data_IF_115634518949
#
_entry.id   IF_115634518949
#
_cell.length_a   1.000
_cell.length_b   1.000
_cell.length_c   1.000
_cell.angle_alpha   90.00
_cell.angle_beta   90.00
_cell.angle_gamma   90.00
#
_symmetry.space_group_name_H-M   'P 1'
#
loop_
_entity.id
_entity.type
_entity.pdbx_description
1 polymer ?
#
# COMPACT_ATOMS: atom_id res chain seq x y z
N UNK A 1 -10.96 5.20 62.77
CA UNK A 1 -12.06 4.50 61.55
C UNK A 1 -12.21 5.51 60.58
N UNK A 2 -10.76 5.35 59.63
CA UNK A 2 -11.05 6.22 58.31
C UNK A 2 -10.87 4.44 57.21
N UNK A 3 -12.43 5.35 56.56
CA UNK A 3 -12.98 5.00 55.63
C UNK A 3 -11.82 5.46 54.49
N UNK A 4 -11.22 4.58 53.72
CA UNK A 4 -10.47 4.97 52.61
C UNK A 4 -11.21 4.47 51.30
N UNK A 5 -12.66 4.93 50.91
CA UNK A 5 -13.13 4.57 49.74
C UNK A 5 -11.86 4.42 48.26
N UNK A 6 -11.38 3.16 48.10
CA UNK A 6 -10.74 2.83 46.43
C UNK A 6 -11.82 3.56 45.28
N UNK A 7 -11.40 4.59 44.63
CA UNK A 7 -11.98 4.61 43.19
C UNK A 7 -11.54 3.50 42.60
N UNK A 8 -12.64 2.69 41.95
CA UNK A 8 -13.24 1.88 40.95
C UNK A 8 -12.52 3.37 39.47
N UNK A 9 -11.30 2.79 39.18
CA UNK A 9 -11.07 3.34 37.79
C UNK A 9 -11.84 2.55 36.97
N UNK A 10 -12.45 3.16 36.16
CA UNK A 10 -13.60 3.48 35.19
C UNK A 10 -12.82 2.81 33.77
N UNK A 11 -12.66 1.58 33.39
CA UNK A 11 -12.48 0.84 32.36
C UNK A 11 -11.98 2.01 31.18
N UNK A 12 -11.15 2.46 30.77
CA UNK A 12 -11.02 3.44 28.83
C UNK A 12 -12.06 2.43 28.59
N UNK A 13 -13.20 3.05 28.37
CA UNK A 13 -13.75 3.01 27.28
C UNK A 13 -13.01 3.14 26.01
N UNK A 14 -12.66 1.53 25.18
CA UNK A 14 -12.10 1.20 23.95
C UNK A 14 -12.51 1.79 22.84
N UNK A 15 -11.53 2.83 22.44
CA UNK A 15 -12.20 3.45 20.95
C UNK A 15 -11.97 2.48 20.17
N UNK A 16 -13.57 1.83 19.38
CA UNK A 16 -14.28 1.40 18.76
C UNK A 16 -13.44 1.30 17.84
N UNK A 17 -12.42 0.46 17.48
CA UNK A 17 -11.63 -0.07 16.07
C UNK A 17 -13.40 -0.11 15.08
N UNK A 18 -13.12 0.76 14.43
CA UNK A 18 -14.01 1.03 13.43
C UNK A 18 -14.65 -0.01 12.65
N UNK A 19 -16.28 -0.50 13.04
CA UNK A 19 -16.27 -1.67 12.22
C UNK A 19 -16.35 -1.67 10.54
N UNK A 20 -14.92 -1.90 10.27
CA UNK A 20 -14.53 -1.92 8.96
C UNK A 20 -13.61 -3.48 8.88
N UNK A 21 -13.60 -3.85 8.06
CA UNK A 21 -13.06 -4.77 7.34
C UNK A 21 -10.94 -4.86 6.84
N UNK A 22 -10.69 -5.62 6.78
CA UNK A 22 -9.10 -5.80 6.72
C UNK A 22 -9.15 -6.96 5.78
N UNK A 23 -8.53 -6.47 4.41
CA UNK A 23 -8.24 -7.36 3.40
C UNK A 23 -6.80 -7.72 3.39
N UNK A 24 -5.69 -8.64 3.20
CA UNK A 24 -4.84 -9.09 3.71
C UNK A 24 -4.06 -10.21 2.61
N UNK A 25 -2.92 -10.13 1.98
CA UNK A 25 -2.55 -10.89 1.51
C UNK A 25 -1.43 -11.76 2.07
N UNK A 26 -1.21 -13.20 1.97
CA UNK A 26 -0.57 -13.85 2.65
C UNK A 26 0.34 -14.41 1.27
N UNK A 27 1.39 -13.84 0.60
CA UNK A 27 2.53 -14.45 -0.23
C UNK A 27 3.10 -15.82 0.10
N UNK A 28 3.34 -16.35 1.27
CA UNK A 28 3.81 -17.64 1.20
C UNK A 28 2.31 -18.72 1.13
N UNK A 29 1.41 -18.60 1.49
CA UNK A 29 0.58 -19.35 0.98
C UNK A 29 -0.07 -18.99 -0.18
N UNK A 30 0.27 -17.84 -1.11
CA UNK A 30 -0.47 -17.74 -2.16
C UNK A 30 -2.29 -17.31 -1.86
N UNK A 31 -2.49 -16.44 -0.73
CA UNK A 31 -4.02 -16.40 -0.12
C UNK A 31 -4.22 -14.88 0.14
N UNK A 32 -5.47 -14.56 -0.54
CA UNK A 32 -6.22 -12.94 0.02
C UNK A 32 -7.12 -13.73 1.71
N UNK A 33 -6.74 -13.26 2.84
CA UNK A 33 -7.46 -13.31 3.93
C UNK A 33 -8.44 -12.08 4.03
N UNK A 34 -9.47 -12.15 4.73
CA UNK A 34 -10.65 -11.06 5.39
C UNK A 34 -10.12 -11.39 6.41
N UNK A 35 -9.95 -10.11 7.64
CA UNK A 35 -10.06 -10.07 9.15
C UNK A 35 -10.90 -8.71 9.63
N UNK A 36 -11.47 -8.89 10.71
CA UNK A 36 -12.16 -7.62 11.12
C UNK A 36 -11.24 -6.95 11.52
N UNK A 37 -11.83 -5.35 12.14
CA UNK A 37 -10.45 -4.03 11.96
C UNK A 37 -9.80 -4.60 13.45
N UNK A 38 -10.89 -5.51 14.09
CA UNK A 38 -9.96 -5.62 15.57
C UNK A 38 -9.18 -7.17 15.79
N UNK A 39 -9.13 -7.65 15.06
CA UNK A 39 -8.57 -8.91 14.35
C UNK A 39 -9.55 -10.10 14.59
N UNK A 40 -10.86 -9.91 14.77
CA UNK A 40 -11.58 -11.13 14.93
C UNK A 40 -12.00 -11.56 13.38
N UNK A 41 -12.47 -13.07 13.57
CA UNK A 41 -12.97 -13.56 12.36
C UNK A 41 -12.46 -13.70 10.65
N UNK A 42 -10.96 -13.83 11.14
CA UNK A 42 -10.15 -13.86 10.14
C UNK A 42 -10.52 -15.22 9.18
N UNK A 43 -10.73 -14.80 8.02
CA UNK A 43 -11.26 -16.08 6.89
C UNK A 43 -10.31 -16.19 5.89
N UNK A 44 -9.99 -17.11 5.34
CA UNK A 44 -9.48 -16.91 3.98
C UNK A 44 -10.49 -17.32 2.62
N UNK A 45 -10.56 -15.58 2.27
CA UNK A 45 -11.40 -16.14 1.08
C UNK A 45 -11.30 -16.35 -0.48
N UNK A 46 -9.23 -16.22 -0.91
CA UNK A 46 -9.16 -17.16 -1.88
C UNK A 46 -7.81 -17.61 -1.71
N UNK A 47 -7.40 -18.49 -2.53
CA UNK A 47 -5.88 -19.57 -2.10
C UNK A 47 -5.84 -19.23 -3.57
N UNK A 48 -4.74 -19.76 -4.09
CA UNK A 48 -3.65 -20.22 -5.23
C UNK A 48 -3.49 -18.84 -5.90
N UNK A 49 -3.37 -17.44 -5.58
CA UNK A 49 -2.58 -16.82 -5.86
C UNK A 49 -1.61 -16.39 -5.95
N UNK A 50 -0.47 -16.18 -7.15
CA UNK A 50 0.87 -16.38 -7.62
C UNK A 50 1.87 -15.12 -7.07
N UNK A 51 2.00 -15.56 -5.50
CA UNK A 51 3.00 -14.65 -4.74
C UNK A 51 2.29 -13.10 -5.15
N UNK A 52 1.31 -13.01 -4.07
CA UNK A 52 0.47 -11.68 -4.27
C UNK A 52 0.77 -10.68 -3.63
N UNK A 53 0.92 -9.62 -3.63
CA UNK A 53 1.73 -8.07 -3.16
C UNK A 53 0.77 -7.30 -2.76
N UNK A 54 0.28 -6.64 -3.73
CA UNK A 54 -0.75 -5.41 -3.50
C UNK A 54 -2.32 -5.63 -3.35
N UNK A 55 -2.82 -4.93 -2.49
CA UNK A 55 -4.49 -4.97 -2.78
C UNK A 55 -4.98 -4.25 -2.57
N UNK A 56 -6.00 -3.67 -3.52
CA UNK A 56 -7.06 -2.78 -3.50
C UNK A 56 -8.84 -3.14 -3.10
N UNK A 57 -9.47 -2.24 -2.15
CA UNK A 57 -10.77 -3.03 -2.03
C UNK A 57 -11.94 -1.73 -2.52
N UNK A 58 -13.47 -2.60 -3.59
CA UNK A 58 -14.06 -0.95 -3.45
C UNK A 58 -15.37 -1.82 -2.80
N UNK A 59 -15.66 -1.48 -1.53
CA UNK A 59 -16.20 -1.98 -0.42
C UNK A 59 -17.96 -1.79 -1.42
N UNK A 60 -18.34 -0.38 -1.90
CA UNK A 60 -19.64 -0.14 -2.67
C UNK A 60 -19.95 -1.20 -3.64
N UNK A 61 -19.09 -1.55 -4.37
CA UNK A 61 -19.05 -2.24 -5.79
C UNK A 61 -19.04 -3.91 -5.50
N UNK A 62 -18.49 -3.76 -3.92
CA UNK A 62 -18.22 -5.29 -3.28
C UNK A 62 -17.38 -6.15 -4.43
N UNK A 63 -16.25 -5.44 -4.37
CA UNK A 63 -15.01 -6.17 -5.17
C UNK A 63 -13.70 -6.32 -4.23
N UNK A 64 -12.75 -6.92 -4.91
CA UNK A 64 -11.25 -6.71 -4.10
C UNK A 64 -10.82 -6.79 -5.34
N UNK A 65 -9.40 -6.90 -5.51
CA UNK A 65 -8.46 -6.49 -6.68
C UNK A 65 -7.16 -6.87 -6.04
N UNK A 66 -6.11 -7.02 -6.90
CA UNK A 66 -4.99 -8.13 -5.93
C UNK A 66 -3.84 -8.16 -7.54
N UNK A 67 -2.94 -7.41 -7.05
CA UNK A 67 -1.06 -8.13 -7.86
C UNK A 67 -1.13 -9.43 -7.59
N UNK A 68 -0.73 -10.31 -8.85
CA UNK A 68 0.62 -11.22 -8.33
C UNK A 68 1.77 -11.03 -9.29
N UNK A 69 2.78 -11.11 -8.04
CA UNK A 69 4.12 -10.81 -9.28
C UNK A 69 4.34 -11.94 -10.39
N UNK A 70 4.29 -12.79 -9.82
CA UNK A 70 4.46 -14.22 -10.84
C UNK A 70 5.70 -14.49 -10.12
N UNK A 71 6.40 -15.34 -11.24
CA UNK A 71 7.61 -15.77 -11.09
C UNK A 71 9.15 -14.60 -10.77
N UNK A 72 9.89 -14.32 -10.21
CA UNK A 72 10.70 -13.09 -10.19
C UNK A 72 11.54 -13.11 -11.96
N UNK A 73 12.04 -11.65 -12.06
CA UNK A 73 12.45 -11.96 -13.90
C UNK A 73 11.96 -12.53 -14.90
N UNK A 74 10.43 -13.05 -14.81
CA UNK A 74 9.56 -13.49 -15.66
C UNK A 74 8.74 -12.43 -15.94
N UNK A 75 7.96 -12.14 -17.19
CA UNK A 75 7.21 -11.53 -17.42
C UNK A 75 5.56 -12.11 -17.59
N UNK A 76 5.48 -12.49 -16.23
CA UNK A 76 4.35 -13.70 -15.81
C UNK A 76 3.42 -12.88 -14.74
N UNK A 77 3.60 -11.13 -14.49
CA UNK A 77 2.72 -10.71 -13.52
C UNK A 77 1.39 -10.86 -14.00
N UNK A 78 0.37 -10.48 -13.31
CA UNK A 78 -1.33 -10.55 -13.56
C UNK A 78 -1.90 -9.35 -12.29
N UNK A 79 -3.05 -9.29 -12.67
CA UNK A 79 -3.77 -8.34 -12.04
C UNK A 79 -5.47 -9.28 -11.60
N UNK A 80 -5.68 -9.16 -10.78
CA UNK A 80 -6.90 -10.24 -10.15
C UNK A 80 -8.17 -9.40 -9.94
N UNK A 81 -8.94 -9.79 -9.92
CA UNK A 81 -10.63 -9.41 -9.22
C UNK A 81 -11.43 -10.78 -8.66
N UNK A 82 -11.47 -10.48 -7.37
CA UNK A 82 -12.93 -11.20 -7.15
C UNK A 82 -13.92 -10.45 -6.33
N UNK A 83 -15.01 -10.87 -6.21
CA UNK A 83 -16.17 -10.16 -4.99
C UNK A 83 -15.27 -10.41 -3.53
N UNK A 84 -15.70 -9.61 -3.12
CA UNK A 84 -15.60 -9.26 -1.07
C UNK A 84 -15.69 -10.72 -0.64
N UNK A 85 -16.60 -11.28 -0.89
CA UNK A 85 -16.42 -12.64 -0.36
C UNK A 85 -14.96 -13.87 -0.93
N UNK A 86 -14.42 -13.55 -1.88
CA UNK A 86 -13.67 -14.58 -2.58
C UNK A 86 -13.92 -14.87 -4.28
N UNK A 87 -15.68 -14.74 -4.49
CA UNK A 87 -16.65 -15.20 -5.60
C UNK A 87 -16.04 -14.77 -6.83
N UNK A 88 -16.26 -15.26 -7.82
CA UNK A 88 -16.33 -14.64 -9.53
C UNK A 88 -14.81 -14.36 -9.61
N UNK A 89 -14.03 -14.77 -9.39
CA UNK A 89 -12.59 -14.50 -9.22
C UNK A 89 -12.13 -14.65 -11.15
N UNK A 90 -11.55 -13.83 -11.64
CA UNK A 90 -11.14 -13.67 -13.15
C UNK A 90 -9.74 -12.60 -13.10
N UNK A 91 -9.04 -13.10 -13.84
CA UNK A 91 -8.16 -12.43 -14.38
C UNK A 91 -8.35 -10.84 -14.95
N UNK A 92 -8.15 -10.12 -14.89
CA UNK A 92 -8.34 -8.44 -15.24
C UNK A 92 -7.11 -8.08 -16.19
N UNK A 93 -5.87 -8.36 -15.83
CA UNK A 93 -4.59 -7.81 -16.18
C UNK A 93 -4.24 -8.93 -16.48
N UNK A 94 -3.70 -10.18 -17.43
CA UNK A 94 -3.17 -11.49 -17.89
C UNK A 94 -1.93 -11.06 -18.21
N UNK A 95 -0.70 -12.17 -17.89
CA UNK A 95 0.63 -12.55 -18.02
C UNK A 95 1.10 -11.28 -19.49
N UNK A 96 2.16 -11.01 -19.44
CA UNK A 96 2.54 -10.33 -20.48
C UNK A 96 2.69 -8.95 -20.80
N UNK A 97 1.54 -8.39 -19.92
CA UNK A 97 1.05 -6.74 -19.76
C UNK A 97 1.60 -6.54 -18.48
N UNK A 98 2.20 -7.05 -17.83
CA UNK A 98 2.58 -6.64 -16.41
C UNK A 98 3.88 -7.41 -16.03
N UNK A 99 4.81 -7.14 -15.61
CA UNK A 99 6.51 -7.93 -15.20
C UNK A 99 6.07 -8.62 -13.93
N UNK A 100 6.33 -7.57 -12.87
CA UNK A 100 6.01 -8.13 -11.69
C UNK A 100 5.18 -6.76 -11.27
N UNK A 101 4.09 -7.14 -10.65
CA UNK A 101 2.99 -5.78 -10.48
C UNK A 101 3.74 -5.87 -8.75
N UNK A 102 3.31 -4.80 -8.31
CA UNK A 102 3.79 -4.16 -6.75
C UNK A 102 2.69 -4.07 -6.16
N UNK A 103 2.49 -2.86 -5.58
CA UNK A 103 1.10 -1.99 -4.94
C UNK A 103 0.53 -1.61 -6.07
N UNK A 104 -0.82 -1.66 -5.83
CA UNK A 104 -1.85 -1.05 -6.29
C UNK A 104 -3.18 -0.39 -5.57
N UNK A 105 -3.31 0.82 -6.41
CA UNK A 105 -4.58 1.88 -6.00
C UNK A 105 -5.60 1.79 -6.95
N UNK A 106 -6.68 2.40 -6.26
CA UNK A 106 -8.13 1.63 -6.45
C UNK A 106 -8.29 3.56 -7.00
N UNK A 107 -8.90 4.30 -7.94
CA UNK A 107 -9.61 5.31 -8.13
C UNK A 107 -10.79 5.12 -8.79
N UNK A 108 -11.89 4.81 -7.57
CA UNK A 108 -13.11 3.87 -8.23
C UNK A 108 -13.78 5.27 -8.87
N UNK A 109 -13.99 6.61 -8.44
CA UNK A 109 -14.68 7.78 -9.23
C UNK A 109 -14.27 7.69 -10.58
N UNK A 110 -13.08 7.72 -10.96
CA UNK A 110 -12.76 7.90 -12.58
C UNK A 110 -12.33 5.99 -13.33
N UNK A 111 -13.02 4.93 -12.06
CA UNK A 111 -12.80 3.85 -13.01
C UNK A 111 -11.53 3.53 -12.88
N UNK A 112 -10.71 3.21 -12.39
CA UNK A 112 -8.88 3.08 -12.77
C UNK A 112 -8.33 2.07 -11.63
N UNK A 113 -7.89 1.62 -12.14
CA UNK A 113 -6.76 0.66 -11.79
C UNK A 113 -5.60 1.28 -11.65
N UNK A 114 -4.57 2.10 -10.52
CA UNK A 114 -2.96 2.27 -10.84
C UNK A 114 -1.91 1.30 -10.23
N UNK A 115 -1.04 0.65 -10.80
CA UNK A 115 0.28 -0.07 -10.08
C UNK A 115 1.19 0.21 -10.45
N UNK A 116 2.69 -0.07 -9.31
CA UNK A 116 3.81 -0.45 -9.78
C UNK A 116 4.07 -1.16 -10.36
N UNK A 117 5.23 -1.65 -11.62
CA UNK A 117 5.30 -2.50 -12.21
C UNK A 117 7.00 -2.85 -12.09
N UNK A 118 7.67 -3.19 -11.08
CA UNK A 118 8.97 -3.25 -10.21
C UNK A 118 10.03 -3.36 -11.27
N UNK A 119 10.23 -4.77 -11.79
CA UNK A 119 11.15 -5.31 -12.97
C UNK A 119 10.27 -4.56 -14.22
N UNK A 120 9.25 -4.34 -14.42
CA UNK A 120 8.73 -3.64 -15.08
C UNK A 120 9.86 -2.35 -15.27
N UNK A 121 9.88 -1.62 -14.29
CA UNK A 121 10.17 -0.64 -14.36
C UNK A 121 9.49 0.68 -14.80
N UNK A 122 8.16 0.62 -13.91
CA UNK A 122 7.35 1.53 -14.87
C UNK A 122 6.26 1.83 -13.69
N UNK A 123 5.55 2.51 -13.49
CA UNK A 123 3.84 2.91 -12.94
C UNK A 123 2.74 3.00 -14.26
N UNK A 124 2.07 1.81 -14.08
CA UNK A 124 0.71 1.91 -15.29
C UNK A 124 -0.51 2.14 -14.46
N UNK A 125 -1.67 2.02 -15.40
CA UNK A 125 -2.80 2.42 -15.31
C UNK A 125 -3.56 1.48 -16.35
N UNK A 126 -5.15 1.41 -15.70
CA UNK A 126 -6.16 0.50 -16.66
C UNK A 126 -6.98 0.78 -16.30
N UNK A 127 -8.40 0.35 -16.91
CA UNK A 127 -10.19 0.34 -16.43
C UNK A 127 -10.27 -0.89 -15.48
N UNK A 128 -10.86 -0.85 -14.58
CA UNK A 128 -11.50 -1.59 -13.99
C UNK A 128 -11.72 -3.71 -14.05
N UNK A 129 -12.18 -3.06 -15.67
CA UNK A 129 -11.86 -4.30 -16.19
C UNK A 129 -11.04 -5.00 -16.92
N UNK A 130 -9.45 -4.21 -16.79
CA UNK A 130 -8.51 -4.45 -17.39
C UNK A 130 -8.04 -3.93 -18.65
N UNK A 131 -9.32 -3.64 -19.67
CA UNK A 131 -8.89 -2.85 -20.32
C UNK A 131 -8.28 -1.40 -20.30
N UNK A 132 -7.72 -0.59 -21.81
CA UNK A 132 -6.72 0.20 -21.52
C UNK A 132 -5.86 0.56 -20.90
N UNK A 133 -4.92 -0.44 -20.84
CA UNK A 133 -3.37 -0.40 -20.37
C UNK A 133 -2.60 0.21 -20.70
N UNK A 134 -2.10 1.30 -19.67
CA UNK A 134 -1.50 2.55 -20.06
C UNK A 134 -0.34 2.27 -18.90
N UNK A 135 1.33 2.95 -19.63
CA UNK A 135 2.34 3.38 -18.88
C UNK A 135 2.62 5.20 -18.52
N UNK A 136 2.32 5.07 -17.73
CA UNK A 136 2.21 6.51 -16.74
C UNK A 136 3.89 7.12 -16.88
N UNK A 137 4.52 6.51 -16.04
CA UNK A 137 5.90 6.39 -16.08
C UNK A 137 6.67 5.57 -16.22
N UNK A 138 8.11 5.30 -17.30
CA UNK A 138 9.08 4.33 -17.29
C UNK A 138 10.28 5.03 -16.71
N UNK A 139 10.98 3.87 -16.03
CA UNK A 139 11.63 4.21 -15.45
C UNK A 139 13.38 4.11 -15.98
N UNK A 140 13.28 2.57 -16.63
CA UNK A 140 14.05 2.34 -17.57
C UNK A 140 13.83 1.27 -18.48
N UNK A 141 14.42 0.79 -19.03
CA UNK A 141 13.66 -0.35 -20.34
C UNK A 141 14.97 -1.41 -20.73
N UNK A 142 14.77 -2.67 -20.71
CA UNK A 142 15.58 -4.05 -21.55
C UNK A 142 16.19 -4.34 -20.07
N UNK A 143 16.83 -5.42 -19.93
CA UNK A 143 17.48 -5.97 -19.16
C UNK A 143 18.77 -5.25 -18.57
N UNK A 144 19.79 -4.61 -19.11
CA UNK A 144 20.52 -3.69 -18.31
C UNK A 144 20.33 -2.98 -17.00
N UNK A 145 19.26 -2.65 -17.42
CA UNK A 145 18.27 -1.36 -16.47
C UNK A 145 17.10 -1.93 -15.57
N UNK A 146 17.42 -3.50 -16.03
CA UNK A 146 16.13 -4.29 -14.82
C UNK A 146 17.13 -4.96 -13.91
N UNK A 147 18.46 -4.80 -13.85
CA UNK A 147 19.43 -5.01 -12.95
C UNK A 147 19.29 -4.06 -12.15
N UNK A 148 19.47 -2.46 -12.31
CA UNK A 148 19.13 -1.33 -11.51
C UNK A 148 18.31 -1.41 -10.42
N UNK A 149 18.21 -2.09 -9.43
CA UNK A 149 16.99 -1.55 -8.16
C UNK A 149 16.47 -0.43 -8.19
N UNK A 150 17.29 0.68 -8.30
CA UNK A 150 17.29 2.13 -8.25
C UNK A 150 15.80 2.84 -9.31
N UNK A 151 15.34 2.14 -10.09
CA UNK A 151 14.91 1.84 -11.33
C UNK A 151 13.36 1.26 -11.24
N UNK A 152 13.25 0.60 -9.67
CA UNK A 152 12.17 -0.47 -9.25
C UNK A 152 11.17 0.67 -9.10
N UNK A 153 9.79 0.55 -9.07
CA UNK A 153 8.73 0.91 -8.64
C UNK A 153 8.03 0.08 -7.72
N UNK A 154 7.81 0.21 -6.75
CA UNK A 154 7.22 -0.35 -5.94
C UNK A 154 5.83 0.27 -4.75
N UNK A 155 5.45 1.19 -4.46
CA UNK A 155 4.62 1.88 -3.38
C UNK A 155 3.91 2.75 -4.63
N UNK A 156 2.41 2.90 -4.35
CA UNK A 156 1.72 4.03 -5.57
C UNK A 156 0.77 4.63 -4.23
N UNK A 157 0.23 6.09 -4.39
CA UNK A 157 -0.85 6.31 -4.06
C UNK A 157 -1.46 7.67 -5.34
N UNK A 158 -2.58 7.88 -5.03
CA UNK A 158 -3.08 8.82 -5.63
C UNK A 158 -3.80 10.37 -5.08
N UNK A 159 -3.40 11.58 -5.71
CA UNK A 159 -4.57 12.39 -4.94
C UNK A 159 -5.20 12.87 -6.36
N UNK A 160 -6.59 12.55 -6.69
CA UNK A 160 -7.31 12.42 -7.88
C UNK A 160 -7.87 13.68 -8.05
N UNK A 161 -8.15 14.59 -6.99
CA UNK A 161 -8.55 16.26 -7.07
C UNK A 161 -7.34 16.95 -7.45
N UNK A 162 -6.43 16.71 -7.29
CA UNK A 162 -4.82 17.53 -8.11
C UNK A 162 -4.65 16.80 -9.06
N UNK A 163 -4.96 15.43 -9.42
CA UNK A 163 -4.68 15.14 -10.78
C UNK A 163 -3.34 14.01 -10.53
N UNK A 164 -2.60 13.80 -9.28
CA UNK A 164 -1.51 13.75 -8.40
C UNK A 164 -1.10 12.35 -8.98
N UNK A 165 0.24 11.39 -8.89
CA UNK A 165 0.33 9.84 -8.55
C UNK A 165 1.40 10.25 -7.63
N UNK A 166 1.65 9.26 -6.88
CA UNK A 166 3.08 9.60 -5.79
C UNK A 166 3.33 8.19 -6.02
N UNK A 167 4.81 7.63 -6.19
CA UNK A 167 5.19 6.02 -6.04
C UNK A 167 6.80 6.35 -5.84
N UNK A 168 7.12 4.82 -4.55
CA UNK A 168 8.47 4.84 -4.63
C UNK A 168 9.02 4.31 -5.35
N UNK A 169 10.70 4.40 -5.11
CA UNK A 169 11.69 3.45 -6.03
C UNK A 169 12.53 2.85 -4.79
N UNK A 170 12.64 2.06 -4.04
CA UNK A 170 12.86 1.22 -3.12
C UNK A 170 14.79 1.32 -2.86
N UNK A 171 15.12 1.12 -4.17
CA UNK A 171 16.80 0.95 -4.21
C UNK A 171 16.95 0.14 -4.01
N UNK A 172 18.52 -1.06 -3.69
CA UNK A 172 18.80 -1.90 -3.18
C UNK A 172 18.65 -1.94 -2.55
N UNK A 173 18.15 -2.58 -1.77
CA UNK A 173 18.15 -3.51 -0.12
C UNK A 173 19.11 -2.72 0.99
N UNK A 174 18.80 -1.94 1.62
CA UNK A 174 19.66 -1.28 3.02
C UNK A 174 20.85 -0.10 2.12
N UNK A 175 20.58 -0.05 1.03
CA UNK A 175 21.92 0.53 0.37
C UNK A 175 21.47 2.79 0.66
N UNK A 176 20.39 2.41 1.60
CA UNK A 176 20.29 3.81 1.45
C UNK A 176 19.46 4.71 0.27
N UNK A 177 19.18 4.09 -0.78
CA UNK A 177 19.00 4.93 -1.83
C UNK A 177 17.23 4.87 -2.34
N UNK A 178 16.60 4.74 -1.38
CA UNK A 178 15.09 4.42 -1.47
C UNK A 178 14.46 6.18 -2.10
N UNK A 179 13.53 6.38 -2.37
CA UNK A 179 13.27 7.72 -3.24
C UNK A 179 11.74 7.92 -3.35
N UNK A 180 11.14 8.77 -3.20
CA UNK A 180 9.87 8.95 -3.30
C UNK A 180 9.47 10.01 -4.32
N UNK A 181 9.07 9.74 -5.39
CA UNK A 181 8.57 11.07 -6.63
C UNK A 181 6.94 11.35 -6.90
N UNK A 182 6.24 12.49 -7.26
CA UNK A 182 5.43 12.62 -7.49
C UNK A 182 5.74 13.20 -8.95
N UNK A 183 4.19 13.21 -9.92
CA UNK A 183 3.93 13.57 -11.25
C UNK A 183 2.59 14.01 -11.24
N UNK A 184 2.05 14.48 -12.45
CA UNK A 184 0.65 14.50 -12.64
C UNK A 184 0.28 13.09 -13.08
N UNK A 185 -0.94 12.85 -13.57
CA UNK A 185 -1.63 11.32 -13.66
C UNK A 185 -1.31 11.19 -15.06
N UNK A 186 -1.64 12.72 -15.97
CA UNK A 186 -1.89 12.86 -17.34
C UNK A 186 -0.43 12.92 -17.88
N UNK A 187 0.18 12.36 -19.04
CA UNK A 187 2.04 13.08 -19.08
C UNK A 187 1.78 14.15 -20.06
N UNK A 188 2.33 15.36 -19.97
CA UNK A 188 2.79 16.38 -20.51
C UNK A 188 2.44 16.25 -22.06
N UNK A 189 1.91 17.22 -22.58
CA UNK A 189 1.65 17.25 -24.33
C UNK A 189 2.84 16.99 -25.06
N UNK A 190 2.94 16.43 -25.50
CA UNK A 190 4.21 16.11 -26.34
C UNK A 190 5.16 15.13 -25.69
N UNK A 191 5.35 14.47 -24.75
CA UNK A 191 6.17 14.14 -23.84
C UNK A 191 5.19 12.29 -23.77
N UNK A 192 6.48 11.56 -23.55
CA UNK A 192 6.02 10.01 -22.94
C UNK A 192 6.54 9.41 -22.00
N UNK A 193 5.78 8.76 -21.35
CA UNK A 193 5.98 8.07 -20.06
C UNK A 193 7.67 8.30 -19.82
N UNK A 194 8.63 7.54 -21.04
CA UNK A 194 10.07 7.96 -20.41
C UNK A 194 10.93 8.95 -20.34
N UNK A 195 10.14 10.39 -20.72
CA UNK A 195 10.58 11.60 -20.79
C UNK A 195 9.77 12.50 -20.47
N UNK A 196 8.90 12.06 -19.37
CA UNK A 196 8.16 13.33 -18.94
C UNK A 196 8.86 14.39 -18.04
N UNK A 197 8.97 15.51 -18.49
CA UNK A 197 9.28 16.62 -17.47
C UNK A 197 9.23 17.12 -16.62
N UNK A 198 7.63 16.13 -16.03
CA UNK A 198 6.61 17.04 -14.33
C UNK A 198 6.93 15.84 -13.45
N UNK A 199 7.96 15.16 -13.36
CA UNK A 199 8.67 13.30 -12.62
C UNK A 199 9.54 14.65 -11.03
N UNK A 200 8.93 15.19 -10.16
CA UNK A 200 9.30 15.52 -8.92
C UNK A 200 9.40 14.48 -8.05
N UNK A 201 11.35 14.59 -7.72
CA UNK A 201 11.67 13.58 -6.57
C UNK A 201 11.42 14.21 -5.46
N UNK A 202 10.55 14.16 -4.12
CA UNK A 202 10.02 14.45 -2.90
C UNK A 202 11.21 14.30 -1.79
N UNK A 203 11.39 12.75 -1.93
CA UNK A 203 12.29 12.80 -0.60
C UNK A 203 13.57 11.53 -1.45
N UNK A 204 14.51 11.36 -0.93
CA UNK A 204 16.13 10.94 -0.98
C UNK A 204 16.59 10.48 0.06
N UNK A 205 17.57 9.55 -0.17
CA UNK A 205 18.18 8.89 0.96
C UNK A 205 17.09 8.00 2.21
N UNK A 206 16.28 7.84 1.76
CA UNK A 206 15.62 7.05 2.24
C UNK A 206 15.63 5.37 2.20
N UNK A 207 16.21 4.83 3.77
CA UNK A 207 16.63 3.18 3.56
C UNK A 207 15.68 2.09 2.66
N UNK A 208 14.27 2.09 2.48
CA UNK A 208 13.89 1.11 1.60
C UNK A 208 12.37 1.33 1.63
N UNK A 209 11.84 2.44 1.00
CA UNK A 209 10.17 2.80 1.36
C UNK A 209 9.80 1.60 0.04
N UNK A 210 8.71 1.30 0.50
CA UNK A 210 7.64 0.66 0.15
C UNK A 210 6.16 1.13 -0.06
N UNK A 211 5.13 0.67 0.64
CA UNK A 211 4.09 0.91 0.21
C UNK A 211 3.24 2.25 0.73
N UNK A 212 2.81 3.38 -0.09
CA UNK A 212 2.34 4.68 0.15
C UNK A 212 0.54 4.50 0.46
N UNK A 213 0.64 5.43 1.17
CA UNK A 213 -1.04 6.12 1.19
C UNK A 213 -1.20 7.52 1.74
N UNK A 214 -1.49 8.41 0.95
CA UNK A 214 -2.30 9.33 1.34
C UNK A 214 -3.27 9.84 2.01
N UNK A 215 -3.28 10.45 2.83
CA UNK A 215 -4.37 11.31 3.92
C UNK A 215 -4.40 12.55 3.12
N UNK A 216 -5.55 13.15 2.11
CA UNK A 216 -5.47 13.62 1.81
C UNK A 216 -6.41 15.24 1.84
N UNK A 217 -7.19 14.39 3.16
CA UNK A 217 -7.47 15.70 3.76
C UNK A 217 -6.78 16.72 4.58
N UNK A 218 -5.64 16.17 5.38
CA UNK A 218 -4.32 16.98 5.69
C UNK A 218 -3.19 16.97 4.85
N UNK A 219 -3.24 16.45 3.70
CA UNK A 219 -2.06 16.88 3.35
C UNK A 219 -0.66 15.95 3.41
N UNK A 220 -0.94 14.70 4.21
CA UNK A 220 0.05 14.01 4.71
C UNK A 220 0.39 12.61 3.79
N UNK A 221 1.33 12.05 3.31
CA UNK A 221 1.65 11.07 2.99
C UNK A 221 2.66 10.46 4.06
N UNK A 222 1.87 9.21 4.01
CA UNK A 222 2.63 8.23 5.04
C UNK A 222 3.21 6.80 4.16
N UNK A 223 4.11 6.26 4.27
CA UNK A 223 4.84 5.20 3.98
C UNK A 223 5.34 4.29 4.79
N UNK A 224 5.47 2.94 4.58
CA UNK A 224 6.46 1.89 4.92
C UNK A 224 7.96 1.98 4.21
N UNK A 225 8.79 1.59 5.74
CA UNK A 225 10.06 1.44 5.26
C UNK A 225 10.65 0.24 5.68
N UNK A 226 10.95 -0.76 4.72
CA UNK A 226 11.59 -2.10 5.47
C UNK A 226 13.42 -2.40 5.41
N UNK A 227 13.60 -1.32 5.44
CA UNK A 227 15.36 -1.16 5.25
C UNK A 227 15.42 -1.53 6.63
N UNK A 228 16.72 -1.79 7.21
CA UNK A 228 17.46 -1.57 8.35
C UNK A 228 17.28 -0.33 9.00
N UNK A 229 17.02 -1.07 10.96
CA UNK A 229 16.79 0.25 11.97
C UNK A 229 18.57 0.81 11.92
N UNK A 230 17.81 2.28 12.59
CA UNK A 230 16.86 2.68 12.95
C UNK A 230 15.88 3.45 12.18
N UNK A 231 16.51 3.74 10.69
CA UNK A 231 15.64 4.76 9.95
C UNK A 231 14.83 3.48 9.21
N UNK A 232 15.01 2.35 9.27
CA UNK A 232 14.11 1.34 8.30
C UNK A 232 13.40 0.82 9.71
N UNK A 233 12.45 -0.58 8.90
CA UNK A 233 11.69 -1.14 9.62
C UNK A 233 10.59 -0.38 10.63
N UNK A 234 10.07 0.68 9.65
CA UNK A 234 9.22 1.61 10.54
C UNK A 234 7.70 2.16 9.61
N UNK A 235 6.94 2.98 9.94
CA UNK A 235 6.12 3.59 8.98
C UNK A 235 6.52 5.07 9.54
N UNK A 236 6.60 5.99 8.38
CA UNK A 236 6.99 7.36 8.27
C UNK A 236 5.61 8.39 7.68
N UNK A 237 5.85 9.59 8.18
CA UNK A 237 4.61 10.03 7.25
C UNK A 237 5.27 11.70 6.94
N UNK A 238 4.90 12.62 6.10
CA UNK A 238 5.50 13.88 5.73
C UNK A 238 4.35 14.74 5.19
N UNK A 239 4.35 15.65 5.40
CA UNK A 239 3.51 16.62 4.85
C UNK A 239 4.30 16.79 3.23
N UNK A 240 3.00 16.44 2.27
CA UNK A 240 3.78 16.83 0.66
C UNK A 240 3.27 18.00 0.13
N UNK A 241 2.83 19.20 0.56
CA UNK A 241 2.71 20.41 0.44
C UNK A 241 4.22 21.47 0.63
N UNK A 242 5.21 20.96 1.04
CA UNK A 242 6.48 21.27 0.97
C UNK A 242 7.13 21.65 -0.44
N UNK A 243 8.03 22.39 -0.41
CA UNK A 243 8.93 21.85 -1.53
C UNK A 243 9.90 21.13 -1.82
N UNK A 244 10.03 20.49 -2.52
CA UNK A 244 10.34 19.46 -2.61
C UNK A 244 11.70 19.19 -2.20
N UNK A 245 12.21 17.90 -1.57
CA UNK A 245 13.53 17.57 -0.66
C UNK A 245 13.42 18.72 0.51
N UNK A 246 12.77 19.50 0.92
CA UNK A 246 12.71 20.32 2.02
C UNK A 246 11.35 19.79 3.12
N UNK A 247 10.65 18.90 2.84
CA UNK A 247 10.14 17.75 4.05
C UNK A 247 11.17 16.72 4.88
N UNK A 248 10.82 17.19 6.50
CA UNK A 248 11.87 16.21 6.88
C UNK A 248 10.78 14.71 7.43
N UNK A 249 10.92 13.57 6.82
CA UNK A 249 10.23 12.34 7.36
C UNK A 249 10.15 12.30 8.81
N UNK A 250 9.19 12.26 9.46
CA UNK A 250 8.92 11.62 10.68
C UNK A 250 8.53 10.51 10.75
N UNK A 251 9.25 9.29 11.94
CA UNK A 251 9.40 8.53 12.25
C UNK A 251 7.64 7.90 13.41
N UNK A 252 6.57 7.22 12.95
CA UNK A 252 5.68 7.33 13.52
C UNK A 252 5.54 6.01 14.54
N UNK A 253 5.68 4.55 13.71
CA UNK A 253 6.14 3.62 14.32
C UNK A 253 7.29 2.78 13.67
N UNK A 254 8.22 1.89 15.09
CA UNK A 254 9.41 1.67 14.60
C UNK A 254 8.99 -0.08 14.80
N UNK A 255 9.99 -0.97 14.79
CA UNK A 255 10.05 -2.40 15.36
C UNK A 255 9.54 -3.40 14.12
N UNK A 256 9.00 -2.97 12.87
CA UNK A 256 8.55 -3.49 12.20
C UNK A 256 9.47 -4.54 11.99
N UNK A 257 8.81 -6.07 11.02
CA UNK A 257 10.08 -7.10 10.62
C UNK A 257 9.67 -7.25 9.27
N UNK A 258 9.97 -6.19 8.47
CA UNK A 258 10.20 -5.79 7.41
C UNK A 258 8.64 -5.17 6.53
N UNK A 259 8.71 -4.35 6.83
CA UNK A 259 6.98 -3.47 6.92
C UNK A 259 6.75 -3.12 5.36
N UNK A 260 5.54 -3.90 5.03
CA UNK A 260 5.60 -4.05 3.68
C UNK A 260 3.46 -3.35 3.37
N UNK A 261 2.89 -3.76 3.61
CA UNK A 261 1.55 -2.74 3.54
C UNK A 261 0.88 -2.09 4.68
N UNK A 262 0.47 -0.90 3.56
CA UNK A 262 -0.55 -0.11 4.43
C UNK A 262 -1.39 0.59 4.26
N UNK A 263 -2.22 0.77 5.18
CA UNK A 263 -4.25 1.42 4.78
C UNK A 263 -4.63 2.58 5.88
N UNK A 264 -5.11 3.07 5.70
CA UNK A 264 -5.50 4.51 6.15
C UNK A 264 -6.98 4.73 6.60
N UNK A 265 -7.73 4.72 7.77
CA UNK A 265 -9.00 5.08 7.79
C UNK A 265 -8.66 6.34 8.71
N UNK A 266 -8.80 7.26 7.84
CA UNK A 266 -8.17 8.29 8.58
C UNK A 266 -9.48 9.40 9.38
N UNK A 267 -11.10 8.57 8.98
CA UNK A 267 -12.14 8.99 9.65
C UNK A 267 -12.07 9.21 11.47
N UNK A 268 -11.61 7.39 11.61
CA UNK A 268 -11.44 6.66 12.83
C UNK A 268 -10.24 7.21 13.45
N UNK A 269 -9.20 8.36 12.83
CA UNK A 269 -8.00 8.58 13.10
C UNK A 269 -7.28 6.76 13.59
N UNK A 270 -6.86 6.07 12.57
CA UNK A 270 -6.77 4.68 12.21
C UNK A 270 -5.92 4.53 11.22
N UNK A 271 -5.05 3.81 11.16
CA UNK A 271 -3.87 3.34 10.34
C UNK A 271 -3.43 1.61 10.80
N UNK A 272 -3.59 0.81 9.53
CA UNK A 272 -2.95 -0.55 9.50
C UNK A 272 -2.30 -1.04 8.66
N UNK A 273 -1.55 -2.02 9.37
CA UNK A 273 0.00 -2.52 8.41
C UNK A 273 -0.06 -3.70 8.74
N UNK A 274 0.85 -4.37 7.59
CA UNK A 274 1.67 -5.84 7.85
C UNK A 274 3.11 -5.66 7.27
N UNK A 275 3.62 -6.69 7.91
CA UNK A 275 4.76 -7.06 7.83
C UNK A 275 5.27 -8.77 7.34
N UNK A 276 6.23 -8.37 6.88
CA UNK A 276 6.81 -9.23 6.00
C UNK A 276 6.88 -11.02 7.15
N UNK A 277 7.12 -10.60 8.26
CA UNK A 277 7.38 -11.13 9.84
C UNK A 277 6.08 -11.89 10.17
N UNK A 278 4.76 -11.48 9.70
CA UNK A 278 3.11 -12.54 9.67
C UNK A 278 2.32 -11.39 10.68
N UNK A 279 2.66 -10.04 10.67
CA UNK A 279 1.91 -9.57 11.77
C UNK A 279 1.38 -8.74 11.24
N UNK A 280 -0.08 -8.40 11.44
CA UNK A 280 -1.03 -7.32 11.34
C UNK A 280 -1.19 -6.23 12.75
N UNK A 281 -0.68 -4.89 12.25
CA UNK A 281 -0.90 -3.81 13.39
C UNK A 281 -2.11 -3.13 12.91
N UNK A 282 -2.62 -2.76 14.19
CA UNK A 282 -3.64 -1.30 13.83
C UNK A 282 -2.88 0.12 15.11
N UNK A 283 -2.71 1.12 14.59
CA UNK A 283 -2.76 2.09 15.53
C UNK A 283 -2.85 3.58 15.12
N UNK A 284 -3.22 4.25 16.05
CA UNK A 284 -3.46 5.86 15.58
C UNK A 284 -2.55 6.43 14.23
N UNK A 285 -2.77 7.77 13.81
CA UNK A 285 -2.57 7.86 12.39
C UNK A 285 -1.24 8.57 12.74
N UNK A 286 -0.54 8.93 14.99
CA UNK A 286 0.50 9.89 15.22
C UNK A 286 1.37 8.51 15.54
N UNK A 287 1.17 7.27 15.43
CA UNK A 287 1.47 5.93 16.28
C UNK A 287 1.33 5.89 17.62
N UNK A 288 0.09 6.38 18.00
CA UNK A 288 -0.08 6.17 19.34
C UNK A 288 -1.01 4.83 19.67
N UNK A 289 -1.44 4.27 20.13
CA UNK A 289 -2.05 3.18 20.34
C UNK A 289 -1.97 2.26 19.91
N UNK A 290 -0.91 2.11 19.43
CA UNK A 290 -0.33 0.78 18.59
C UNK A 290 -0.66 -0.48 19.50
N UNK A 291 -1.24 -1.48 18.40
CA UNK A 291 -2.26 -2.98 18.60
C UNK A 291 -1.71 -4.04 17.69
N UNK A 292 -0.97 -4.88 18.24
CA UNK A 292 -0.66 -6.64 17.30
C UNK A 292 -1.92 -7.07 17.10
N UNK A 293 -2.76 -7.23 16.29
CA UNK A 293 -4.21 -7.55 16.04
C UNK A 293 -4.41 -9.22 15.69
N UNK A 294 -2.81 -9.31 14.86
CA UNK A 294 -2.69 -10.97 14.45
C UNK A 294 -0.97 -11.16 14.64
N UNK A 295 -1.02 -11.95 14.25
CA UNK A 295 0.71 -12.59 14.19
C UNK A 295 1.18 -14.05 14.20
N UNK A 296 1.95 -14.12 13.23
CA UNK A 296 2.41 -15.71 12.51
C UNK A 296 1.62 -16.03 11.46
N UNK A 297 1.07 -14.95 10.61
CA UNK A 297 0.03 -15.30 9.40
C UNK A 297 0.47 -15.96 8.13
N UNK A 298 1.85 -15.59 8.21
CA UNK A 298 2.40 -16.10 6.98
C UNK A 298 3.61 -14.99 6.79
N UNK A 299 3.93 -15.02 5.24
CA UNK A 299 4.87 -13.61 5.17
C UNK A 299 3.55 -12.74 3.93
N UNK A 300 3.27 -11.88 5.20
CA UNK A 300 2.15 -10.86 4.72
C UNK A 300 2.55 -9.77 3.65
N UNK A 301 1.68 -9.10 2.72
CA UNK A 301 2.59 -8.13 1.93
C UNK A 301 0.84 -6.92 1.92
N UNK A 302 0.75 -6.79 0.55
CA UNK A 302 -0.63 -5.30 0.99
C UNK A 302 -1.48 -5.79 1.87
N UNK A 303 -2.34 -4.57 2.01
CA UNK A 303 -3.43 -4.66 2.84
C UNK A 303 -4.38 -3.55 2.62
N UNK A 304 -5.44 -3.50 2.61
CA UNK A 304 -6.67 -2.48 2.48
C UNK A 304 -7.79 -2.91 3.49
N UNK A 305 -8.31 -1.31 3.75
CA UNK A 305 -9.92 -1.33 4.84
C UNK A 305 -10.51 -1.30 3.97
N UNK A 306 -11.75 -1.70 4.27
CA UNK A 306 -13.24 -1.44 3.94
C UNK A 306 -13.89 -1.16 5.07
N UNK A 307 -14.47 0.22 5.11
CA UNK A 307 -15.27 0.48 5.75
C UNK A 307 -16.57 0.16 6.28
N UNK A 308 -17.44 -0.38 6.85
CA UNK A 308 -18.80 -1.03 6.96
C UNK A 308 -19.97 -0.21 6.55
N UNK A 309 -19.96 0.23 5.20
CA UNK A 309 -21.33 0.74 5.08
C UNK A 309 -23.16 1.44 5.96
N UNK A 310 -23.01 0.10 6.51
CA UNK A 310 -23.96 -0.01 7.24
C UNK A 310 -23.93 1.40 8.46
N UNK A 311 -23.30 1.69 8.60
CA UNK A 311 -22.52 2.57 10.11
C UNK A 311 -22.14 4.04 9.52
N UNK A 312 -22.26 4.64 8.42
CA UNK A 312 -22.09 5.77 7.69
C UNK A 312 -23.23 6.61 7.63
N UNK A 313 -24.81 6.55 8.15
CA UNK A 313 -25.99 6.94 7.83
C UNK A 313 -26.15 7.46 9.23
#
# INVERSE_FOLDING_TARGET
MSNTTASKATPATGLDAGDGRLFVLDLSSGQVLSVNSDGSDRRVIVSGCRHPDGIAVDAAAGHIYWTNMGVPNLNDGSIERADIDGGHRRIIVPQGWTFTPKQIYLDKDNGKLYWCDREGMRVMRANLDGSQIETLVETGSGDADRRDQTRWCVGIALDPERKQIYWTQKGADNAGLGRIFRANVEIPKGETAANRSDIEMIFDGLPEPIDLELDRKNRILYWTDRGDPPRGNTVNKAAIDTEPGTGAPEIVLTHLMEGIGFALDVPHDRMFLTDFGGSIYSARLDGSDERTLLYAQGNLTGIAYAANPAKEQ
#
